data_IF_627924986882
#
_entry.id   IF_627924986882
#
_cell.length_a   1.000
_cell.length_b   1.000
_cell.length_c   1.000
_cell.angle_alpha   90.00
_cell.angle_beta   90.00
_cell.angle_gamma   90.00
#
_symmetry.space_group_name_H-M   'P 1'
#
loop_
_entity.id
_entity.type
_entity.pdbx_description
1 polymer ?
#
# COMPACT_ATOMS: atom_id res chain seq x y z
N UNK A 1 -13.91 -2.33 -12.50
CA UNK A 1 -12.67 -2.39 -11.33
C UNK A 1 -12.27 -1.13 -11.47
N UNK A 2 -12.19 -0.08 -12.08
CA UNK A 2 -11.73 1.63 -12.37
C UNK A 2 -12.69 2.28 -11.81
N UNK A 3 -14.37 1.60 -11.93
CA UNK A 3 -14.83 2.61 -11.45
C UNK A 3 -15.31 2.40 -9.96
N UNK A 4 -15.31 1.03 -9.66
CA UNK A 4 -15.71 0.64 -8.16
C UNK A 4 -14.58 1.32 -6.89
N UNK A 5 -13.01 1.06 -7.87
CA UNK A 5 -12.37 1.70 -7.30
C UNK A 5 -12.62 3.30 -6.98
N UNK A 6 -12.51 4.26 -7.58
CA UNK A 6 -13.11 5.56 -7.76
C UNK A 6 -14.22 6.18 -6.93
N UNK A 7 -15.17 4.87 -7.18
CA UNK A 7 -16.52 5.45 -5.74
C UNK A 7 -15.84 5.59 -4.41
N UNK A 8 -15.14 3.89 -4.26
CA UNK A 8 -14.76 3.51 -3.24
C UNK A 8 -13.91 5.12 -2.32
N UNK A 9 -12.62 5.64 -3.08
CA UNK A 9 -11.72 6.54 -3.31
C UNK A 9 -12.68 8.02 -2.16
N UNK A 10 -14.18 7.87 -3.51
CA UNK A 10 -14.88 8.89 -3.36
C UNK A 10 -15.64 9.01 -1.50
N UNK A 11 -16.25 7.80 -1.66
CA UNK A 11 -16.92 7.60 -0.59
C UNK A 11 -16.02 7.94 0.85
N UNK A 12 -14.62 7.30 0.53
CA UNK A 12 -13.97 7.85 1.94
C UNK A 12 -13.31 8.89 1.92
N UNK A 13 -13.08 9.93 0.71
CA UNK A 13 -12.93 11.38 1.29
C UNK A 13 -14.87 11.76 2.03
N UNK A 14 -15.45 11.71 1.37
CA UNK A 14 -16.96 12.19 1.72
C UNK A 14 -17.58 11.97 3.01
N UNK A 15 -16.25 11.03 4.07
CA UNK A 15 -16.81 10.96 5.06
C UNK A 15 -16.07 12.25 5.85
N UNK A 16 -15.12 13.23 5.30
CA UNK A 16 -14.34 14.31 5.58
C UNK A 16 -15.14 15.65 4.94
N UNK A 17 -15.66 15.40 3.83
CA UNK A 17 -15.96 16.31 3.00
C UNK A 17 -17.27 15.98 1.99
N UNK A 18 -18.53 16.49 2.49
CA UNK A 18 -19.89 15.93 1.87
C UNK A 18 -20.06 16.67 0.60
N UNK A 19 -19.24 17.21 0.06
CA UNK A 19 -18.73 18.29 -1.20
C UNK A 19 -17.48 17.92 -1.53
N UNK A 20 -16.84 16.60 -1.16
CA UNK A 20 -15.89 15.85 -2.01
C UNK A 20 -16.06 15.36 -3.80
N UNK A 21 -15.67 15.57 -4.59
CA UNK A 21 -16.07 15.39 -5.81
C UNK A 21 -14.59 14.96 -6.39
N UNK A 22 -14.67 13.71 -7.66
CA UNK A 22 -13.85 13.59 -8.53
C UNK A 22 -13.81 14.91 -9.83
N UNK A 23 -12.61 15.06 -9.67
CA UNK A 23 -12.07 16.43 -10.60
C UNK A 23 -11.56 15.73 -12.15
N UNK A 24 -10.67 14.79 -11.95
CA UNK A 24 -10.63 14.05 -12.84
C UNK A 24 -9.95 12.41 -12.48
N UNK A 25 -10.70 11.89 -13.61
CA UNK A 25 -9.69 10.20 -13.94
C UNK A 25 -8.40 9.60 -15.03
N UNK A 26 -7.65 9.69 -14.55
CA UNK A 26 -6.22 9.54 -15.68
C UNK A 26 -6.00 8.20 -15.39
N UNK A 27 -5.81 7.48 -16.88
CA UNK A 27 -4.86 6.12 -16.70
C UNK A 27 -3.60 6.15 -17.61
N UNK A 28 -2.51 6.43 -16.99
CA UNK A 28 -1.60 6.64 -18.21
C UNK A 28 -1.62 4.77 -18.38
N UNK A 29 -1.57 5.18 -20.14
CA UNK A 29 -1.00 3.71 -20.92
C UNK A 29 0.39 3.08 -20.93
N UNK A 30 1.15 3.76 -20.78
CA UNK A 30 2.74 3.54 -20.82
C UNK A 30 3.56 2.80 -19.71
N UNK A 31 2.64 2.87 -18.47
CA UNK A 31 2.89 2.79 -16.89
C UNK A 31 1.75 1.98 -16.48
N UNK A 32 0.72 1.93 -17.05
CA UNK A 32 -0.66 1.19 -16.78
C UNK A 32 -1.01 1.95 -14.89
N UNK A 33 -0.77 3.26 -14.90
CA UNK A 33 -0.70 3.73 -13.48
C UNK A 33 -2.16 4.39 -13.33
N UNK A 34 -2.93 4.66 -12.45
CA UNK A 34 -4.21 5.16 -12.60
C UNK A 34 -4.21 6.17 -11.16
N UNK A 35 -4.18 7.86 -11.90
CA UNK A 35 -4.25 8.92 -10.85
C UNK A 35 -5.75 8.93 -11.03
N UNK A 36 -6.41 9.28 -9.68
CA UNK A 36 -7.36 9.80 -9.31
C UNK A 36 -7.28 11.45 -8.40
N UNK A 37 -7.86 12.57 -9.05
CA UNK A 37 -7.78 14.04 -8.45
C UNK A 37 -9.51 14.33 -8.17
N UNK A 38 -9.06 14.45 -6.31
CA UNK A 38 -10.60 15.23 -5.65
C UNK A 38 -10.32 16.44 -5.51
N UNK A 39 -11.25 17.00 -5.99
CA UNK A 39 -12.19 18.32 -5.12
C UNK A 39 -12.55 18.63 -3.85
N UNK A 40 -11.88 18.88 -2.90
CA UNK A 40 -12.91 18.80 -1.31
C UNK A 40 -13.27 20.41 -1.32
N UNK A 41 -14.06 20.95 -0.99
CA UNK A 41 -14.80 22.33 -0.64
C UNK A 41 -13.77 22.63 0.39
N UNK A 42 -13.21 21.95 1.47
CA UNK A 42 -12.57 22.32 2.49
C UNK A 42 -11.18 22.02 2.49
N UNK A 43 -10.38 23.38 2.16
CA UNK A 43 -9.50 23.12 1.91
C UNK A 43 -8.22 22.25 2.16
N UNK A 44 -8.77 21.55 3.33
CA UNK A 44 -7.37 21.60 4.73
C UNK A 44 -8.20 20.55 5.41
N UNK A 45 -8.07 19.29 5.39
CA UNK A 45 -8.90 18.41 6.36
C UNK A 45 -7.61 17.31 6.04
N UNK A 46 -6.83 17.44 7.02
CA UNK A 46 -5.53 17.06 7.57
C UNK A 46 -6.13 15.01 7.35
N UNK A 47 -6.72 15.26 8.19
CA UNK A 47 -7.87 13.60 8.54
C UNK A 47 -7.89 12.69 7.35
N UNK A 48 -8.29 13.81 6.37
CA UNK A 48 -8.53 12.93 4.75
C UNK A 48 -7.98 12.74 4.18
N UNK A 49 -6.73 13.15 3.89
CA UNK A 49 -5.37 12.72 3.26
C UNK A 49 -4.84 11.65 3.88
N UNK A 50 -4.59 11.25 5.59
CA UNK A 50 -4.18 10.29 6.50
C UNK A 50 -5.44 9.00 5.91
N UNK A 51 -6.53 9.60 6.33
CA UNK A 51 -7.43 8.18 5.77
C UNK A 51 -7.41 7.23 4.57
N UNK A 52 -7.33 8.55 3.57
CA UNK A 52 -6.85 8.28 2.38
C UNK A 52 -5.46 6.77 2.18
N UNK A 53 -4.50 8.23 3.06
CA UNK A 53 -3.28 6.65 2.85
C UNK A 53 -3.39 5.47 3.33
N UNK A 54 -4.25 5.32 4.51
CA UNK A 54 -4.26 4.13 5.67
C UNK A 54 -5.54 3.21 4.34
N UNK A 55 -6.08 3.76 4.01
CA UNK A 55 -6.91 2.86 3.09
C UNK A 55 -6.10 2.20 2.16
N UNK A 56 -5.75 3.09 1.20
CA UNK A 56 -5.01 2.75 0.01
C UNK A 56 -3.08 3.13 0.32
N UNK A 57 -2.60 1.66 0.87
CA UNK A 57 -1.13 1.99 1.42
C UNK A 57 0.08 2.05 0.25
N UNK A 58 -0.75 1.11 -0.35
CA UNK A 58 0.23 1.12 -1.90
C UNK A 58 -0.07 2.33 -3.06
N UNK A 59 -0.84 3.33 -2.39
CA UNK A 59 -1.30 4.45 -3.52
C UNK A 59 -0.35 5.58 -3.26
N UNK A 60 0.12 6.29 -3.83
CA UNK A 60 0.42 7.62 -3.57
C UNK A 60 -0.31 8.69 -3.32
N UNK A 61 -0.71 9.12 -1.97
CA UNK A 61 -1.70 10.28 -1.74
C UNK A 61 -0.95 11.35 -1.76
N UNK A 62 -1.18 12.65 -2.34
CA UNK A 62 -0.79 14.22 -2.08
C UNK A 62 -1.84 14.97 -2.02
N UNK A 63 -1.24 15.95 -1.53
CA UNK A 63 -2.21 17.67 -2.12
C UNK A 63 -1.74 18.14 -2.87
N UNK A 64 -2.07 18.63 -3.98
CA UNK A 64 -1.76 19.37 -5.21
C UNK A 64 -2.76 20.80 -5.81
N UNK A 65 -1.55 21.44 -5.75
CA UNK A 65 -2.39 22.89 -6.24
C UNK A 65 -2.55 23.16 -7.58
N UNK A 66 -4.38 23.16 -8.34
CA UNK A 66 -4.12 23.51 -9.49
C UNK A 66 -4.20 24.97 -9.84
N UNK A 67 -2.74 25.27 -10.49
CA UNK A 67 -3.01 26.80 -10.79
C UNK A 67 -4.04 27.27 -11.41
N UNK A 68 -4.65 26.54 -12.83
CA UNK A 68 -5.40 27.05 -13.41
C UNK A 68 -7.12 27.36 -12.52
N UNK A 69 -7.13 27.05 -11.34
CA UNK A 69 -8.61 26.97 -10.90
C UNK A 69 -8.30 27.74 -9.44
N UNK A 70 -6.89 28.36 -8.94
CA UNK A 70 -6.47 28.23 -7.92
C UNK A 70 -6.62 27.60 -6.57
N UNK A 71 -7.03 26.34 -7.05
CA UNK A 71 -7.98 25.39 -5.63
C UNK A 71 -6.10 24.37 -5.49
N UNK A 72 -6.93 23.71 -4.00
CA UNK A 72 -5.98 22.48 -3.77
C UNK A 72 -6.94 21.08 -4.00
N UNK A 73 -6.42 20.32 -4.55
CA UNK A 73 -7.15 19.37 -4.65
C UNK A 73 -5.74 17.48 -4.54
N UNK A 74 -6.74 17.07 -3.76
CA UNK A 74 -6.47 15.65 -3.51
C UNK A 74 -6.08 14.56 -4.26
N UNK A 75 -4.69 14.44 -4.74
CA UNK A 75 -4.48 13.17 -5.79
C UNK A 75 -3.96 11.61 -4.94
N UNK A 76 -4.28 10.64 -5.63
CA UNK A 76 -4.46 9.58 -5.46
C UNK A 76 -4.07 9.05 -6.90
N UNK A 77 -2.64 8.38 -6.53
CA UNK A 77 -2.17 7.47 -7.54
C UNK A 77 -2.03 6.21 -7.11
N UNK A 78 -2.36 5.36 -8.38
CA UNK A 78 -2.78 3.99 -7.98
C UNK A 78 -1.06 3.64 -9.04
N UNK A 79 0.08 2.61 -8.22
CA UNK A 79 0.79 2.58 -8.98
C UNK A 79 0.65 1.19 -9.79
N UNK A 80 1.27 0.63 -11.44
CA UNK A 80 0.65 -0.27 -11.52
C UNK A 80 0.89 -1.79 -10.71
N UNK A 81 0.89 -2.89 -11.24
CA UNK A 81 1.14 -4.17 -10.58
C UNK A 81 2.50 -4.56 -10.64
N UNK A 82 3.46 -3.87 -11.19
CA UNK A 82 5.04 -4.30 -10.79
C UNK A 82 5.19 -3.49 -9.86
N UNK A 83 5.23 -2.02 -10.11
CA UNK A 83 5.24 -1.18 -8.87
C UNK A 83 4.66 -1.74 -7.41
N UNK A 84 3.38 -1.68 -7.63
CA UNK A 84 2.62 -2.59 -6.48
C UNK A 84 3.39 -3.56 -5.67
N UNK A 85 3.88 -4.70 -6.63
CA UNK A 85 4.66 -5.69 -5.88
C UNK A 85 6.29 -4.90 -4.88
N UNK A 86 6.45 -4.29 -5.82
CA UNK A 86 7.87 -3.52 -5.33
C UNK A 86 7.64 -2.75 -3.90
N UNK A 87 6.18 -2.21 -3.84
CA UNK A 87 5.83 -1.19 -2.42
C UNK A 87 5.56 -2.15 -1.37
N UNK A 88 4.91 -3.43 -2.33
CA UNK A 88 4.43 -4.64 -0.80
C UNK A 88 5.34 -5.20 0.05
N UNK A 89 6.92 -5.25 -1.19
CA UNK A 89 8.13 -5.99 -0.78
C UNK A 89 8.90 -4.85 0.20
N UNK A 90 8.52 -3.76 0.11
CA UNK A 90 9.57 -2.91 1.13
C UNK A 90 8.70 -2.41 2.59
N UNK A 91 7.39 -2.43 1.89
CA UNK A 91 6.44 -2.51 3.56
C UNK A 91 6.83 -3.36 4.06
N UNK A 92 6.45 -4.95 3.21
CA UNK A 92 6.84 -6.26 4.20
C UNK A 92 8.24 -6.32 4.57
N UNK A 93 8.93 -5.89 4.22
CA UNK A 93 10.37 -5.76 4.73
C UNK A 93 10.80 -4.85 5.94
N UNK A 94 9.52 -3.91 5.99
CA UNK A 94 9.52 -2.91 7.55
C UNK A 94 9.04 -3.52 8.17
N UNK A 95 8.15 -4.70 7.64
CA UNK A 95 7.44 -5.06 9.03
C UNK A 95 8.01 -4.84 10.17
N UNK A 96 7.37 -5.07 11.84
CA UNK A 96 8.31 -4.86 12.48
C UNK A 96 8.24 -6.46 13.17
N UNK A 97 7.46 -7.24 12.64
CA UNK A 97 7.05 -8.78 12.89
C UNK A 97 8.14 -9.72 11.76
N UNK A 98 8.85 -9.17 11.29
CA UNK A 98 9.71 -9.97 10.09
C UNK A 98 11.33 -10.70 11.03
N UNK A 99 11.37 -9.47 11.94
CA UNK A 99 12.72 -10.16 12.83
C UNK A 99 12.75 -11.19 13.29
N UNK A 100 11.53 -11.64 14.48
CA UNK A 100 10.78 -12.26 15.00
C UNK A 100 10.48 -13.77 14.03
N UNK A 101 9.87 -13.06 13.23
CA UNK A 101 9.62 -14.73 12.54
C UNK A 101 10.51 -15.13 11.25
N UNK A 102 11.67 -14.49 11.58
CA UNK A 102 12.91 -14.92 10.41
C UNK A 102 14.17 -15.55 11.73
N UNK A 103 13.88 -15.45 12.85
CA UNK A 103 14.38 -16.07 14.09
C UNK A 103 13.54 -17.28 13.90
N UNK A 104 12.80 -17.27 14.42
CA UNK A 104 12.02 -18.63 14.90
C UNK A 104 12.01 -19.70 13.68
N UNK A 105 11.84 -19.07 12.25
CA UNK A 105 12.13 -19.45 11.04
C UNK A 105 13.81 -20.53 11.23
N UNK A 106 14.83 -19.59 11.69
CA UNK A 106 16.29 -20.22 11.76
C UNK A 106 16.34 -21.69 12.77
N UNK A 107 15.53 -20.86 14.19
CA UNK A 107 15.51 -21.72 14.85
C UNK A 107 15.06 -23.05 14.67
N UNK A 108 13.90 -23.11 14.06
CA UNK A 108 13.09 -24.48 13.43
C UNK A 108 14.17 -24.86 12.38
N UNK A 109 14.86 -24.65 11.30
CA UNK A 109 16.27 -24.75 10.53
C UNK A 109 16.94 -25.91 11.39
N UNK A 110 17.41 -24.89 12.36
CA UNK A 110 18.55 -25.51 13.05
C UNK A 110 18.30 -26.95 14.17
N UNK A 111 16.99 -26.67 14.15
CA UNK A 111 16.35 -27.66 15.30
C UNK A 111 16.23 -29.07 14.13
N UNK A 112 15.66 -28.97 12.98
CA UNK A 112 15.75 -30.19 12.11
C UNK A 112 16.55 -30.48 11.61
N UNK A 113 17.97 -29.83 10.84
CA UNK A 113 18.95 -30.38 10.74
C UNK A 113 19.95 -31.25 12.26
N UNK A 114 19.74 -30.49 13.12
CA UNK A 114 20.41 -30.84 14.72
C UNK A 114 19.91 -32.47 14.56
N UNK A 115 18.47 -32.62 14.40
CA UNK A 115 17.74 -33.94 14.62
C UNK A 115 18.17 -34.84 13.17
N UNK A 116 18.04 -34.44 12.09
CA UNK A 116 18.61 -35.16 11.02
C UNK A 116 20.45 -36.03 11.34
N UNK A 117 21.25 -34.93 12.05
CA UNK A 117 22.69 -35.61 11.99
C UNK A 117 22.35 -36.73 13.40
N UNK A 118 21.38 -36.17 14.28
CA UNK A 118 21.60 -37.36 15.49
C UNK A 118 20.79 -38.69 15.01
N UNK A 119 20.15 -38.93 14.24
CA UNK A 119 19.50 -39.36 13.08
C UNK A 119 20.69 -40.69 12.09
N UNK A 120 21.73 -39.74 11.79
CA UNK A 120 22.08 -40.13 11.14
C UNK A 120 23.04 -41.08 11.81
N UNK A 121 23.79 -40.39 12.82
CA UNK A 121 24.98 -41.02 14.04
C UNK A 121 24.36 -42.60 14.10
N UNK A 122 22.92 -42.11 14.86
CA UNK A 122 22.76 -43.62 15.37
C UNK A 122 22.60 -44.60 14.02
N UNK A 123 21.70 -44.39 12.81
CA UNK A 123 22.00 -45.28 12.13
C UNK A 123 23.38 -45.71 11.56
N UNK A 124 24.46 -45.28 11.83
CA UNK A 124 25.66 -45.66 10.93
C UNK A 124 26.54 -46.35 12.64
N UNK A 125 25.90 -46.61 13.74
CA UNK A 125 26.83 -47.09 14.83
C UNK A 125 26.10 -48.09 15.09
N UNK A 126 24.95 -48.43 14.76
CA UNK A 126 24.27 -50.02 15.07
C UNK A 126 24.78 -50.79 13.80
#
# INVERSE_FOLDING_TARGET
>A
MAQALCESILARARQFDDGAEIASVRRTEADGAMRVRLLASQTDAPGMLQALRSAWPLASVSQVENLASGRTETQVLLPDEAEQQELARDIAARAPWQAPLRAAVHGLVVLLVAACVQKAVEISSG
#
